data_IF_319494432417
#
_entry.id   IF_319494432417
#
_cell.length_a   1.000
_cell.length_b   1.000
_cell.length_c   1.000
_cell.angle_alpha   90.00
_cell.angle_beta   90.00
_cell.angle_gamma   90.00
#
_symmetry.space_group_name_H-M   'P 1'
#
loop_
_entity.id
_entity.type
_entity.pdbx_description
1 polymer ?
#
# COMPACT_ATOMS: atom_id res chain seq x y z
N UNK A 1 -15.42 -3.54 16.66
CA UNK A 1 -14.80 -2.71 15.80
C UNK A 1 -15.14 -0.96 16.34
N UNK A 2 -13.72 -0.61 16.03
CA UNK A 2 -13.21 0.88 16.83
C UNK A 2 -14.17 2.04 16.88
N UNK A 3 -15.06 1.73 18.05
CA UNK A 3 -15.66 3.18 18.06
C UNK A 3 -15.32 4.74 17.99
N UNK A 4 -13.74 4.48 18.41
CA UNK A 4 -13.00 6.09 18.36
C UNK A 4 -13.28 6.45 17.25
N UNK A 5 -13.41 5.97 15.40
CA UNK A 5 -13.30 6.54 14.37
C UNK A 5 -14.64 7.08 14.51
N UNK A 6 -15.93 6.95 14.46
CA UNK A 6 -16.78 7.20 14.52
C UNK A 6 -17.16 8.57 15.61
N UNK A 7 -16.81 8.25 16.86
CA UNK A 7 -16.94 9.37 18.17
C UNK A 7 -15.95 10.63 17.60
N UNK A 8 -14.75 10.66 17.15
CA UNK A 8 -14.14 11.54 16.49
C UNK A 8 -14.45 12.30 15.06
N UNK A 9 -14.86 11.63 14.10
CA UNK A 9 -15.52 12.01 13.18
C UNK A 9 -16.73 13.01 13.63
N UNK A 10 -18.03 12.38 14.53
CA UNK A 10 -18.85 12.91 15.31
C UNK A 10 -18.17 14.23 16.19
N UNK A 11 -17.43 13.93 17.04
CA UNK A 11 -16.96 15.37 17.47
C UNK A 11 -16.15 16.56 16.47
N UNK A 12 -16.07 16.41 15.91
CA UNK A 12 -14.91 17.35 14.92
C UNK A 12 -16.70 18.04 13.67
N UNK A 13 -17.63 17.14 13.56
CA UNK A 13 -18.80 17.75 13.13
C UNK A 13 -19.73 18.48 13.50
N UNK A 14 -19.52 18.50 14.73
CA UNK A 14 -20.38 19.73 15.85
C UNK A 14 -19.54 20.66 16.05
N UNK A 15 -17.86 20.80 15.02
CA UNK A 15 -17.19 22.19 15.83
C UNK A 15 -17.47 22.96 14.32
N UNK A 16 -17.09 22.18 13.30
CA UNK A 16 -17.37 22.40 11.63
C UNK A 16 -18.39 21.96 10.76
N UNK A 17 -19.24 23.10 9.96
CA UNK A 17 -19.69 22.56 8.87
C UNK A 17 -19.19 22.67 7.38
N UNK A 18 -19.50 21.58 6.52
CA UNK A 18 -18.78 22.01 5.42
C UNK A 18 -17.14 20.77 5.22
N UNK A 19 -15.81 21.08 4.67
CA UNK A 19 -14.82 20.38 4.28
C UNK A 19 -14.46 20.50 5.55
N UNK A 20 -13.51 19.36 6.78
CA UNK A 20 -12.98 19.67 7.43
C UNK A 20 -11.68 18.92 7.19
N UNK A 21 -10.53 19.35 7.24
CA UNK A 21 -9.76 18.88 7.36
C UNK A 21 -9.01 17.49 8.39
N UNK A 22 -9.33 16.06 8.56
CA UNK A 22 -9.01 15.37 9.27
C UNK A 22 -7.80 14.61 9.29
N UNK A 23 -6.47 15.13 8.51
CA UNK A 23 -5.56 14.58 7.86
C UNK A 23 -4.48 14.20 9.39
N UNK A 24 -4.21 15.00 10.04
CA UNK A 24 -3.47 14.34 11.22
C UNK A 24 -4.46 13.21 12.47
N UNK A 25 -5.13 13.55 12.16
CA UNK A 25 -6.27 12.06 12.64
C UNK A 25 -6.00 11.00 12.68
N UNK A 26 -6.51 10.96 11.15
CA UNK A 26 -5.64 9.72 10.09
C UNK A 26 -4.47 9.53 9.92
N UNK A 27 -3.55 10.29 9.95
CA UNK A 27 -2.10 9.97 10.22
C UNK A 27 -1.98 9.08 11.32
N UNK A 28 -2.15 9.81 12.62
CA UNK A 28 -2.34 9.19 13.63
C UNK A 28 -2.56 7.36 14.00
N UNK A 29 -3.56 7.30 13.08
CA UNK A 29 -4.89 5.94 13.24
C UNK A 29 -3.51 5.05 11.77
N UNK A 30 -4.41 5.71 11.09
CA UNK A 30 -3.58 4.56 9.60
C UNK A 30 -2.42 4.64 8.98
N UNK A 31 -1.24 5.60 9.46
CA UNK A 31 0.15 5.47 8.83
C UNK A 31 0.95 3.98 9.66
N UNK A 32 1.59 3.78 8.62
CA UNK A 32 2.55 2.14 9.24
C UNK A 32 3.35 2.41 8.71
N UNK A 33 4.27 1.25 8.50
CA UNK A 33 5.64 1.31 7.40
C UNK A 33 5.12 0.71 6.24
N UNK A 34 4.25 0.44 5.50
CA UNK A 34 3.56 0.13 4.01
C UNK A 34 3.23 1.59 3.43
N UNK A 35 2.46 2.36 4.32
CA UNK A 35 1.84 3.81 4.35
C UNK A 35 1.65 4.82 4.72
N UNK A 36 1.65 6.08 4.58
CA UNK A 36 1.62 7.16 5.01
C UNK A 36 0.56 7.97 4.62
N UNK A 37 -0.28 8.44 5.36
CA UNK A 37 -1.47 9.50 5.05
C UNK A 37 -0.76 10.68 4.30
N UNK A 38 -1.32 11.16 3.87
CA UNK A 38 -0.82 12.16 2.81
C UNK A 38 -2.11 13.35 3.37
N UNK A 39 -2.97 13.37 2.98
CA UNK A 39 -3.95 14.31 3.27
C UNK A 39 -5.45 12.97 3.91
N UNK A 40 -6.87 13.71 3.99
CA UNK A 40 -7.98 13.42 4.74
C UNK A 40 -8.27 14.41 5.10
N UNK A 41 -9.88 14.21 3.82
CA UNK A 41 -10.87 15.41 3.56
C UNK A 41 -12.08 15.12 4.15
N UNK A 42 -12.78 15.31 5.17
CA UNK A 42 -13.71 14.96 5.55
C UNK A 42 -15.15 16.10 4.93
N UNK A 43 -16.18 15.90 4.22
CA UNK A 43 -17.18 16.70 3.60
C UNK A 43 -18.46 16.41 4.61
N UNK A 44 -18.93 17.27 5.59
CA UNK A 44 -20.10 17.12 6.04
C UNK A 44 -20.81 18.20 6.11
N UNK A 45 -21.87 17.85 5.26
CA UNK A 45 -23.10 18.55 5.05
C UNK A 45 -24.30 18.29 6.33
N UNK A 46 -25.35 17.48 6.02
CA UNK A 46 -26.64 17.75 7.20
C UNK A 46 -26.73 16.46 7.69
N UNK A 47 -27.00 15.76 8.64
CA UNK A 47 -27.39 14.50 9.54
C UNK A 47 -28.32 13.72 8.24
N UNK A 48 -29.16 14.11 7.68
CA UNK A 48 -29.74 13.36 6.60
C UNK A 48 -28.90 13.33 5.18
N UNK A 49 -28.16 13.79 4.63
CA UNK A 49 -27.45 14.09 3.74
C UNK A 49 -26.19 12.43 3.88
N UNK A 50 -25.43 12.43 2.86
CA UNK A 50 -24.31 11.52 2.50
C UNK A 50 -23.11 12.10 3.14
N UNK A 51 -21.93 11.52 3.72
CA UNK A 51 -21.34 12.07 4.20
C UNK A 51 -19.88 11.97 3.41
N UNK A 52 -19.14 12.51 3.06
CA UNK A 52 -18.11 12.18 2.10
C UNK A 52 -17.08 12.35 2.51
N UNK A 53 -15.70 11.27 2.18
CA UNK A 53 -14.55 11.10 2.91
C UNK A 53 -13.52 10.78 1.51
N UNK A 54 -12.64 11.85 1.69
CA UNK A 54 -11.34 11.40 0.51
C UNK A 54 -10.63 11.36 1.56
N UNK A 55 -9.36 10.47 1.46
CA UNK A 55 -7.85 9.98 2.05
C UNK A 55 -6.80 9.85 1.08
N UNK A 56 -5.70 10.77 0.83
CA UNK A 56 -4.86 10.48 -0.33
C UNK A 56 -3.53 9.70 0.96
N UNK A 57 -3.19 8.50 0.30
CA UNK A 57 -1.84 7.89 0.54
C UNK A 57 -1.07 7.85 0.16
N UNK A 58 0.61 8.00 0.89
CA UNK A 58 1.81 7.95 0.06
C UNK A 58 1.97 6.15 0.46
N UNK A 59 2.47 5.16 -0.39
CA UNK A 59 3.32 4.30 -0.47
C UNK A 59 4.29 4.18 0.46
N UNK A 60 5.16 2.82 0.12
CA UNK A 60 6.05 2.81 0.64
C UNK A 60 7.37 3.90 0.51
N UNK A 61 7.46 3.95 -1.47
CA UNK A 61 7.99 4.45 -2.05
C UNK A 61 8.27 6.19 -1.57
N UNK A 62 7.13 6.69 -1.20
CA UNK A 62 6.64 7.82 -0.51
C UNK A 62 7.75 7.85 0.62
N UNK A 63 7.22 7.30 1.49
CA UNK A 63 8.13 6.57 2.95
C UNK A 63 9.48 6.86 2.23
N UNK A 64 10.09 6.31 1.65
CA UNK A 64 11.72 6.68 1.50
C UNK A 64 11.78 7.18 0.63
N UNK A 65 11.02 8.75 -0.35
CA UNK A 65 11.44 9.34 -1.39
C UNK A 65 12.52 10.26 -0.83
N UNK A 66 13.17 10.67 0.59
CA UNK A 66 14.23 11.25 0.88
C UNK A 66 15.48 10.64 1.25
N UNK A 67 15.31 8.73 1.04
CA UNK A 67 16.56 8.19 0.53
C UNK A 67 16.72 8.30 -0.36
N UNK A 68 18.90 8.35 -0.47
CA UNK A 68 19.24 8.07 -2.22
C UNK A 68 18.93 6.87 -2.66
N UNK A 69 18.76 7.40 -3.90
CA UNK A 69 18.49 5.82 -4.64
C UNK A 69 19.33 6.08 -6.25
N UNK A 70 19.71 4.53 -6.72
CA UNK A 70 20.65 4.34 -7.47
C UNK A 70 19.09 4.88 -8.95
N UNK A 71 20.29 5.48 -9.97
CA UNK A 71 19.29 5.17 -11.05
C UNK A 71 18.31 4.13 -11.52
N UNK A 72 17.24 4.67 -11.78
CA UNK A 72 16.22 3.34 -11.95
C UNK A 72 16.34 3.17 -13.95
N UNK A 73 16.79 1.83 -14.16
CA UNK A 73 16.33 1.69 -15.54
C UNK A 73 15.52 1.93 -16.55
N UNK A 74 14.55 1.98 -16.10
CA UNK A 74 12.89 2.29 -16.62
C UNK A 74 12.21 3.05 -15.38
N UNK A 75 10.99 3.97 -16.29
CA UNK A 75 9.80 4.47 -15.89
C UNK A 75 8.53 3.21 -15.61
N UNK A 76 8.18 3.02 -14.65
CA UNK A 76 7.50 1.94 -14.53
C UNK A 76 5.89 2.08 -13.06
N UNK A 77 4.62 2.71 -13.96
CA UNK A 77 3.72 2.46 -12.81
C UNK A 77 3.68 2.11 -11.84
N UNK A 78 4.30 1.15 -11.48
CA UNK A 78 4.45 0.47 -9.90
C UNK A 78 6.13 0.51 -9.75
N UNK A 79 6.60 0.23 -8.59
CA UNK A 79 7.27 0.36 -7.92
C UNK A 79 7.74 -0.92 -6.58
N UNK A 80 8.63 -1.88 -6.76
CA UNK A 80 8.59 -3.42 -6.05
C UNK A 80 8.57 -2.84 -4.47
N UNK A 81 8.98 -2.08 -3.55
CA UNK A 81 8.68 -1.26 -2.38
C UNK A 81 7.60 -1.27 -2.02
N UNK A 82 6.75 -0.98 -3.34
CA UNK A 82 5.14 -0.96 -2.71
C UNK A 82 4.45 -2.20 -2.79
N UNK A 83 4.73 -3.32 -3.32
CA UNK A 83 4.14 -4.40 -3.18
C UNK A 83 3.58 -4.49 -2.45
N UNK A 84 4.10 -4.82 -0.78
CA UNK A 84 3.65 -4.99 0.28
C UNK A 84 2.27 -4.46 0.46
N UNK A 85 1.66 -3.24 0.18
CA UNK A 85 0.88 -2.52 0.39
C UNK A 85 -0.01 -2.46 -0.79
N UNK A 86 0.21 -2.33 -2.55
CA UNK A 86 -0.04 -2.45 -3.60
C UNK A 86 -1.33 -3.37 -3.74
N UNK A 87 -0.49 -4.72 -3.95
CA UNK A 87 -1.36 -5.59 -4.49
C UNK A 87 -2.64 -5.79 -3.34
N UNK A 88 -2.80 -5.94 -1.90
CA UNK A 88 -3.63 -6.09 -1.29
C UNK A 88 -4.89 -4.87 -2.05
N UNK A 89 -3.94 -3.74 -2.10
CA UNK A 89 -5.16 -2.86 -2.46
C UNK A 89 -6.30 -2.80 -3.78
N UNK A 90 -4.83 -3.17 -4.68
CA UNK A 90 -5.72 -3.86 -5.86
C UNK A 90 -6.76 -4.98 -5.61
N UNK A 91 -6.91 -5.94 -5.27
CA UNK A 91 -7.55 -6.77 -4.40
C UNK A 91 -8.53 -6.30 -3.94
N UNK A 92 -8.30 -5.27 -3.48
CA UNK A 92 -9.82 -4.16 -2.52
C UNK A 92 -10.31 -3.40 -3.40
N UNK A 93 -9.74 -2.77 -4.44
CA UNK A 93 -10.21 -1.87 -5.96
C UNK A 93 -11.04 -3.10 -6.61
N UNK A 94 -10.36 -4.07 -6.56
CA UNK A 94 -11.25 -4.85 -7.66
C UNK A 94 -12.12 -5.81 -7.04
N UNK A 95 -12.27 -5.81 -5.89
CA UNK A 95 -13.24 -6.36 -5.13
C UNK A 95 -14.44 -4.84 -4.13
N UNK A 96 -14.08 -3.96 -4.95
CA UNK A 96 -15.03 -2.61 -4.32
C UNK A 96 -16.34 -2.73 -4.27
N UNK A 97 -16.92 -3.23 -5.49
CA UNK A 97 -18.21 -4.01 -5.81
C UNK A 97 -19.23 -4.60 -4.11
N UNK A 98 -17.99 -5.05 -3.68
CA UNK A 98 -18.70 -6.33 -2.43
C UNK A 98 -18.40 -5.60 -0.95
N UNK A 99 -17.86 -4.04 -1.25
CA UNK A 99 -17.56 -2.93 -0.07
C UNK A 99 -18.18 -1.60 0.18
N UNK A 100 -19.30 -1.96 0.75
CA UNK A 100 -20.24 -0.89 0.94
C UNK A 100 -19.52 0.05 1.89
N UNK A 101 -19.71 1.12 0.83
CA UNK A 101 -19.31 2.67 1.39
C UNK A 101 -17.67 3.47 0.73
N UNK A 102 -17.14 2.34 -0.24
CA UNK A 102 -15.95 2.60 -0.47
C UNK A 102 -16.34 2.73 -2.11
N UNK A 103 -16.22 4.06 -2.63
CA UNK A 103 -17.10 4.56 -4.08
C UNK A 103 -15.79 4.65 -4.94
N UNK A 104 -14.37 4.83 -4.62
CA UNK A 104 -12.81 4.84 -5.52
C UNK A 104 -11.94 4.57 -5.20
N UNK A 105 -10.95 3.92 -5.79
CA UNK A 105 -9.69 3.89 -5.30
C UNK A 105 -8.74 4.54 -6.79
N UNK A 106 -8.20 5.46 -6.60
CA UNK A 106 -7.32 6.13 -7.38
C UNK A 106 -5.68 5.47 -6.93
N UNK A 107 -5.30 5.16 -8.29
CA UNK A 107 -3.55 4.94 -7.67
C UNK A 107 -2.90 5.97 -9.21
N UNK A 108 -1.79 6.77 -8.61
CA UNK A 108 -1.71 7.85 -9.16
C UNK A 108 -0.02 7.50 -9.08
N UNK A 109 0.71 7.73 -10.02
CA UNK A 109 2.40 7.92 -9.93
C UNK A 109 2.80 9.41 -9.92
N UNK A 110 2.77 9.41 -8.18
CA UNK A 110 3.45 11.21 -8.22
C UNK A 110 5.38 11.21 -8.27
N UNK A 111 5.64 11.60 -9.20
CA UNK A 111 6.88 11.57 -9.51
C UNK A 111 7.72 10.09 -9.60
N UNK A 112 8.34 9.80 -8.26
CA UNK A 112 8.92 8.28 -8.14
C UNK A 112 8.39 7.30 -7.57
N UNK A 113 7.15 7.89 -7.05
CA UNK A 113 6.55 7.46 -5.78
C UNK A 113 4.74 6.88 -6.32
N UNK A 114 4.60 6.25 -5.53
CA UNK A 114 3.04 5.56 -5.79
C UNK A 114 2.24 6.12 -4.77
N UNK A 115 0.77 7.32 -5.24
CA UNK A 115 0.16 7.47 -4.49
C UNK A 115 -1.05 7.51 -4.18
N UNK A 116 -1.93 7.07 -3.71
CA UNK A 116 -3.33 6.45 -3.74
C UNK A 116 -4.41 7.34 -2.78
N UNK A 117 -5.68 7.39 -3.85
CA UNK A 117 -6.75 8.31 -3.35
C UNK A 117 -7.56 6.94 -2.98
N UNK A 118 -8.31 7.35 -1.34
CA UNK A 118 -9.31 6.48 -0.92
C UNK A 118 -10.58 7.16 -0.93
N UNK A 119 -11.58 7.16 -1.63
CA UNK A 119 -12.96 7.84 -1.57
C UNK A 119 -14.18 7.18 -0.82
N UNK A 120 -15.07 7.64 -0.21
CA UNK A 120 -15.39 6.78 0.83
C UNK A 120 -16.97 7.63 0.84
N UNK A 121 -18.17 7.04 1.47
CA UNK A 121 -19.24 7.32 1.20
C UNK A 121 -19.80 7.06 2.81
N UNK A 122 -20.72 7.68 3.48
CA UNK A 122 -21.66 6.70 4.45
C UNK A 122 -22.53 7.16 3.98
N UNK A 123 -23.90 6.79 3.77
CA UNK A 123 -25.67 6.95 3.54
C UNK A 123 -26.20 7.14 4.69
N UNK A 124 -26.86 8.25 4.82
CA UNK A 124 -27.51 7.46 6.74
C UNK A 124 -28.54 5.98 6.19
N UNK A 125 -28.55 5.70 6.92
CA UNK A 125 -29.72 4.42 7.24
C UNK A 125 -30.40 4.50 8.87
N UNK A 126 -31.34 3.41 8.90
CA UNK A 126 -32.29 3.53 9.91
C UNK A 126 -31.75 3.23 11.35
N UNK A 127 -31.36 3.83 12.41
CA UNK A 127 -30.91 3.90 13.26
C UNK A 127 -29.26 4.10 13.65
N UNK A 128 -28.28 4.62 12.14
CA UNK A 128 -27.22 4.95 12.01
C UNK A 128 -27.16 6.26 11.18
N UNK A 129 -25.85 6.98 12.27
CA UNK A 129 -25.26 8.40 11.21
C UNK A 129 -25.08 7.65 10.15
N UNK A 130 -24.87 8.89 9.02
CA UNK A 130 -23.92 8.99 8.26
C UNK A 130 -22.35 8.65 8.57
N UNK A 131 -21.91 9.55 9.27
CA UNK A 131 -20.90 9.48 9.82
C UNK A 131 -20.41 8.16 10.67
N UNK A 132 -21.15 7.39 11.53
CA UNK A 132 -21.09 6.15 12.06
C UNK A 132 -20.98 4.92 10.66
N UNK A 133 -21.62 4.97 9.63
CA UNK A 133 -21.45 4.43 8.60
C UNK A 133 -20.23 4.82 7.69
N UNK A 134 -19.91 6.10 7.85
CA UNK A 134 -18.83 6.57 6.85
C UNK A 134 -17.15 5.78 7.53
N UNK A 135 -16.78 6.01 9.45
CA UNK A 135 -16.56 4.85 10.06
C UNK A 135 -16.25 3.92 9.90
N UNK A 136 -17.25 3.02 9.67
CA UNK A 136 -17.42 1.81 9.30
C UNK A 136 -17.11 0.83 8.23
N UNK A 137 -17.07 1.79 7.23
CA UNK A 137 -16.33 1.70 5.82
C UNK A 137 -14.80 1.52 5.71
N UNK A 138 -14.65 2.90 6.58
CA UNK A 138 -13.22 3.25 6.46
C UNK A 138 -12.79 2.38 7.28
N UNK A 139 -13.11 2.08 8.78
CA UNK A 139 -12.51 1.04 8.92
C UNK A 139 -12.01 -0.43 8.38
N UNK A 140 -13.54 -0.76 8.05
CA UNK A 140 -13.25 -2.27 7.26
C UNK A 140 -12.43 -2.20 6.13
N UNK A 141 -12.22 -1.51 5.29
CA UNK A 141 -11.15 -1.06 4.30
C UNK A 141 -9.88 -1.17 4.99
N UNK A 142 -9.49 -0.31 5.56
CA UNK A 142 -8.27 -0.26 6.27
C UNK A 142 -8.17 -1.37 6.80
N UNK A 143 -8.77 -2.06 7.71
CA UNK A 143 -8.57 -3.36 8.57
C UNK A 143 -8.42 -4.85 7.46
N UNK A 144 -8.68 -4.72 6.56
CA UNK A 144 -8.72 -5.58 5.33
C UNK A 144 -7.19 -5.21 4.56
N UNK A 145 -7.09 -4.28 4.84
CA UNK A 145 -6.13 -3.68 3.47
C UNK A 145 -4.54 -4.13 4.68
N UNK A 146 -4.25 -3.67 5.92
CA UNK A 146 -3.59 -3.96 6.63
C UNK A 146 -3.47 -5.28 6.99
N UNK A 147 -4.75 -6.70 7.22
CA UNK A 147 -5.36 -7.68 7.10
C UNK A 147 -3.90 -8.37 5.88
N UNK A 148 -4.72 -7.91 4.87
CA UNK A 148 -4.21 -8.79 3.53
C UNK A 148 -2.65 -7.87 3.29
N UNK A 149 -1.87 -7.12 3.57
CA UNK A 149 -1.04 -7.06 3.66
C UNK A 149 0.10 -8.04 4.97
N UNK A 150 -0.40 -8.15 5.75
CA UNK A 150 0.17 -9.03 6.69
C UNK A 150 0.23 -10.70 6.41
N UNK A 151 -0.89 -11.12 6.12
CA UNK A 151 -0.92 -12.55 5.10
C UNK A 151 0.02 -12.52 3.94
N UNK A 152 -0.26 -11.62 2.84
CA UNK A 152 1.78 -11.15 2.12
C UNK A 152 2.47 -11.37 2.41
N UNK A 153 2.97 -10.68 3.31
CA UNK A 153 4.63 -11.53 4.39
C UNK A 153 4.70 -12.22 5.04
N UNK A 154 3.37 -12.61 5.51
CA UNK A 154 3.39 -14.19 6.36
C UNK A 154 3.50 -15.28 5.11
N UNK A 155 3.03 -14.99 4.33
CA UNK A 155 3.63 -16.17 3.12
C UNK A 155 4.90 -16.08 2.35
N UNK A 156 5.59 -15.04 2.03
CA UNK A 156 6.85 -14.72 2.05
C UNK A 156 7.31 -15.22 3.03
N UNK A 157 7.52 -15.08 4.17
CA UNK A 157 8.70 -15.31 5.40
C UNK A 157 8.50 -16.48 5.97
N UNK A 158 7.28 -17.56 5.09
CA UNK A 158 6.96 -19.12 5.45
C UNK A 158 7.46 -19.66 4.20
N UNK A 159 7.63 -18.92 2.81
CA UNK A 159 8.26 -19.80 2.29
C UNK A 159 8.93 -21.34 1.81
N UNK A 160 9.22 -22.23 1.94
CA UNK A 160 9.45 -23.39 1.85
C UNK A 160 11.01 -23.65 0.91
N UNK A 161 11.22 -22.26 -0.27
CA UNK A 161 11.95 -22.28 -1.20
C UNK A 161 13.16 -21.13 -0.46
N UNK A 162 12.12 -19.65 -0.40
CA UNK A 162 13.03 -18.63 -0.15
C UNK A 162 13.56 -18.46 1.71
N UNK A 163 12.65 -19.19 2.27
CA UNK A 163 11.94 -18.37 3.56
C UNK A 163 13.27 -18.66 4.51
N UNK A 164 14.22 -20.13 4.18
CA UNK A 164 15.40 -20.36 4.81
C UNK A 164 16.52 -19.61 4.70
N UNK A 165 16.77 -18.90 3.49
CA UNK A 165 17.51 -18.12 3.03
C UNK A 165 17.50 -17.05 3.08
N UNK A 166 15.93 -16.20 3.14
CA UNK A 166 15.62 -15.11 4.19
C UNK A 166 15.36 -14.78 5.84
N UNK A 167 15.97 -15.98 5.97
CA UNK A 167 15.65 -15.54 7.55
C UNK A 167 16.62 -14.24 8.09
N UNK A 168 16.18 -13.70 9.18
CA UNK A 168 16.36 -12.27 9.53
C UNK A 168 16.50 -11.27 8.50
N UNK A 169 15.95 -11.36 7.19
CA UNK A 169 15.55 -10.56 5.61
C UNK A 169 14.50 -9.78 6.41
N UNK A 170 14.23 -8.50 6.18
CA UNK A 170 12.87 -8.12 6.10
C UNK A 170 12.46 -7.95 4.78
N UNK A 171 11.33 -8.43 4.02
CA UNK A 171 10.81 -8.35 2.67
C UNK A 171 10.79 -6.88 2.59
N UNK A 172 10.04 -5.64 2.96
CA UNK A 172 10.34 -4.75 2.91
C UNK A 172 11.33 -3.82 2.73
N UNK A 173 12.65 -4.43 3.15
CA UNK A 173 13.69 -4.09 2.70
C UNK A 173 14.37 -4.20 1.62
N UNK A 174 14.12 -5.60 1.52
CA UNK A 174 14.19 -6.27 0.22
C UNK A 174 13.88 -5.62 -1.08
N UNK A 175 12.56 -5.78 -0.81
CA UNK A 175 11.75 -5.12 -1.85
C UNK A 175 11.97 -3.60 -2.52
N UNK A 176 12.60 -2.73 -1.19
CA UNK A 176 13.46 -1.16 -0.71
C UNK A 176 14.69 -1.59 -2.14
N UNK A 177 15.12 -2.41 -1.74
CA UNK A 177 16.98 -2.02 -2.53
C UNK A 177 16.19 -2.65 -3.98
N UNK A 178 15.47 -3.61 -4.32
CA UNK A 178 14.80 -3.86 -5.80
C UNK A 178 14.57 -2.56 -6.02
N UNK A 179 13.78 -1.64 -5.79
CA UNK A 179 13.48 -0.02 -5.85
C UNK A 179 14.67 1.12 -6.31
N UNK A 180 15.88 0.27 -6.14
CA UNK A 180 16.93 1.26 -6.07
C UNK A 180 17.22 2.02 -4.69
N UNK A 181 16.42 1.94 -3.86
CA UNK A 181 17.12 3.07 -3.23
C UNK A 181 18.48 2.11 -2.24
N UNK A 182 19.61 3.01 -1.93
CA UNK A 182 20.69 2.87 -1.77
C UNK A 182 20.64 1.43 -0.21
N UNK A 183 20.94 0.14 -0.54
CA UNK A 183 20.66 -1.00 0.27
C UNK A 183 21.04 -0.48 1.82
N UNK A 184 20.05 -0.40 2.98
CA UNK A 184 20.73 -0.31 4.37
C UNK A 184 21.58 -1.07 4.67
N UNK A 185 22.63 -0.78 5.57
CA UNK A 185 23.73 -1.53 5.89
C UNK A 185 23.41 -2.59 6.10
N UNK A 186 22.30 -3.21 6.90
CA UNK A 186 22.09 -4.52 8.20
C UNK A 186 21.61 -5.46 6.60
N UNK A 187 21.56 -5.35 5.32
CA UNK A 187 21.32 -6.23 4.16
C UNK A 187 22.05 -7.46 4.64
N UNK A 188 22.14 -8.33 4.43
CA UNK A 188 22.74 -9.75 4.34
C UNK A 188 23.35 -9.77 2.85
N UNK A 189 24.36 -9.74 2.32
CA UNK A 189 24.61 -9.40 0.47
C UNK A 189 23.66 -10.75 -0.06
N UNK A 190 23.26 -10.47 -0.80
CA UNK A 190 22.75 -11.32 -2.00
C UNK A 190 22.95 -11.50 -3.42
N UNK A 191 23.67 -12.73 -3.99
CA UNK A 191 23.72 -12.87 -5.58
C UNK A 191 22.55 -12.30 -6.13
N UNK A 192 22.90 -12.04 -7.43
CA UNK A 192 21.74 -11.85 -8.52
C UNK A 192 20.60 -13.08 -8.41
N UNK A 193 21.34 -14.59 -8.78
CA UNK A 193 20.50 -14.98 -8.89
C UNK A 193 19.20 -15.41 -7.49
N UNK A 194 19.85 -15.09 -6.20
CA UNK A 194 19.10 -15.47 -5.21
C UNK A 194 17.85 -14.21 -4.90
N UNK A 195 18.57 -13.22 -5.60
CA UNK A 195 17.55 -11.77 -5.98
C UNK A 195 16.63 -12.41 -6.68
N UNK A 196 16.72 -13.02 -7.67
CA UNK A 196 15.78 -13.27 -8.84
C UNK A 196 14.74 -14.47 -8.39
N UNK A 197 15.15 -15.42 -7.49
CA UNK A 197 14.78 -16.41 -6.80
C UNK A 197 13.56 -16.14 -5.55
N UNK A 198 14.01 -15.11 -4.92
CA UNK A 198 13.41 -14.39 -4.26
C UNK A 198 12.12 -13.03 -4.70
N UNK A 199 12.39 -12.51 -5.61
CA UNK A 199 11.36 -11.92 -6.81
C UNK A 199 10.12 -12.94 -7.33
N UNK A 200 10.82 -13.80 -7.75
CA UNK A 200 9.66 -15.53 -7.79
C UNK A 200 8.77 -15.49 -7.04
N UNK A 201 9.38 -15.84 -5.98
CA UNK A 201 8.41 -15.98 -4.63
C UNK A 201 7.57 -15.09 -4.07
N UNK A 202 7.78 -13.55 -4.53
CA UNK A 202 7.22 -12.53 -4.20
C UNK A 202 6.00 -12.70 -5.11
N UNK A 203 6.23 -12.74 -6.75
CA UNK A 203 5.48 -12.62 -7.83
C UNK A 203 4.01 -13.99 -7.57
N UNK A 204 4.84 -14.95 -6.86
CA UNK A 204 3.93 -15.94 -7.33
C UNK A 204 3.07 -16.04 -5.45
N UNK A 205 3.15 -15.30 -5.00
CA UNK A 205 2.68 -15.23 -4.04
C UNK A 205 1.74 -14.11 -3.94
N UNK A 206 2.12 -12.73 -4.73
CA UNK A 206 1.16 -11.99 -5.22
C UNK A 206 0.04 -12.52 -5.81
N UNK A 207 0.43 -13.21 -6.99
CA UNK A 207 -0.73 -14.15 -7.11
C UNK A 207 -1.56 -15.20 -6.74
N UNK A 208 -1.42 -15.63 -5.94
CA UNK A 208 -1.71 -16.52 -5.38
C UNK A 208 -2.87 -15.56 -3.99
N UNK A 209 -2.36 -14.65 -3.35
CA UNK A 209 -2.91 -13.43 -2.80
C UNK A 209 -4.35 -13.46 -3.79
N UNK A 210 -4.05 -12.89 -4.86
CA UNK A 210 -5.07 -12.23 -5.71
C UNK A 210 -6.13 -12.70 -5.96
N UNK A 211 -5.49 -14.75 -6.48
CA UNK A 211 -6.59 -15.77 -6.51
C UNK A 211 -7.62 -16.33 -5.49
N UNK A 212 -6.71 -16.08 -4.34
CA UNK A 212 -7.71 -16.51 -2.92
C UNK A 212 -8.43 -15.08 -2.70
N UNK A 213 -8.60 -14.43 -3.26
CA UNK A 213 -9.70 -13.18 -2.37
C UNK A 213 -10.74 -12.66 -3.95
N UNK A 214 -10.04 -12.56 -5.27
CA UNK A 214 -11.07 -12.26 -6.44
C UNK A 214 -11.69 -13.22 -6.99
N UNK A 215 -12.76 -13.40 -7.20
CA UNK A 215 -13.72 -14.51 -8.07
C UNK A 215 -12.77 -14.00 -9.52
N UNK A 216 -13.09 -14.94 -10.64
CA UNK A 216 -12.52 -14.65 -11.89
C UNK A 216 -13.01 -13.70 -12.75
N UNK A 217 -13.82 -13.04 -12.34
CA UNK A 217 -14.51 -11.88 -13.34
C UNK A 217 -13.84 -10.73 -12.65
N UNK A 218 -13.47 -10.69 -10.96
CA UNK A 218 -12.42 -9.48 -10.60
C UNK A 218 -11.59 -9.99 -10.82
N UNK A 219 -10.27 -11.04 -11.10
CA UNK A 219 -9.42 -10.97 -12.01
C UNK A 219 -9.12 -10.45 -13.37
N UNK A 220 -10.10 -10.28 -13.86
CA UNK A 220 -10.38 -9.55 -15.42
C UNK A 220 -10.13 -8.06 -15.58
N UNK A 221 -10.42 -7.53 -14.53
CA UNK A 221 -10.52 -6.21 -14.00
C UNK A 221 -8.68 -5.53 -14.92
N UNK A 222 -8.91 -4.22 -15.64
CA UNK A 222 -8.13 -4.18 -16.08
C UNK A 222 -6.88 -3.77 -15.08
N UNK A 223 -6.65 -3.32 -14.00
CA UNK A 223 -5.60 -2.97 -13.27
C UNK A 223 -5.23 -4.12 -12.20
N UNK A 224 -6.07 -5.43 -12.35
CA UNK A 224 -5.34 -6.80 -11.68
C UNK A 224 -4.19 -7.31 -12.98
N UNK A 225 -5.24 -6.96 -14.11
CA UNK A 225 -4.33 -7.52 -15.29
C UNK A 225 -3.03 -6.75 -15.54
N UNK A 226 -3.39 -5.06 -15.48
CA UNK A 226 -1.73 -4.37 -15.24
C UNK A 226 -0.87 -4.61 -14.49
N UNK A 227 -1.56 -5.06 -12.94
CA UNK A 227 -0.27 -5.58 -12.09
C UNK A 227 0.21 -7.08 -11.92
N UNK A 228 -0.24 -7.92 -12.61
CA UNK A 228 0.00 -8.89 -12.79
C UNK A 228 0.81 -8.99 -13.95
N UNK A 229 0.94 -8.34 -15.29
CA UNK A 229 2.19 -8.23 -16.33
C UNK A 229 2.97 -7.39 -15.41
N UNK A 230 2.63 -6.15 -14.68
CA UNK A 230 3.92 -5.76 -14.26
C UNK A 230 4.83 -7.00 -13.30
N UNK A 231 4.40 -7.69 -12.58
CA UNK A 231 5.05 -8.79 -11.72
C UNK A 231 5.83 -9.77 -12.50
N UNK A 232 4.96 -9.86 -13.50
CA UNK A 232 5.83 -10.79 -14.09
C UNK A 232 6.91 -10.98 -14.89
N UNK A 233 7.20 -9.46 -15.18
CA UNK A 233 8.01 -8.89 -15.84
C UNK A 233 9.23 -8.13 -14.95
N UNK A 234 8.82 -8.39 -13.54
CA UNK A 234 10.04 -8.19 -11.94
C UNK A 234 11.59 -8.78 -12.21
N UNK A 235 12.84 -8.00 -12.66
CA UNK A 235 13.93 -8.21 -12.87
C UNK A 235 14.76 -7.67 -11.70
N UNK A 236 15.79 -8.35 -10.79
CA UNK A 236 16.62 -7.82 -9.48
C UNK A 236 17.45 -6.45 -10.41
N UNK A 237 17.83 -5.66 -9.69
CA UNK A 237 18.14 -4.50 -10.18
C UNK A 237 19.71 -4.63 -10.16
N UNK A 238 20.39 -4.22 -10.89
CA UNK A 238 21.93 -4.50 -11.51
C UNK A 238 22.77 -3.65 -10.62
N UNK A 239 22.34 -2.77 -10.00
CA UNK A 239 23.13 -1.59 -9.10
C UNK A 239 23.10 -1.55 -7.69
N UNK A 240 22.31 -2.89 -7.59
CA UNK A 240 22.03 -3.53 -5.81
C UNK A 240 23.51 -4.31 -6.06
N UNK A 241 24.67 -4.06 -5.80
CA UNK A 241 25.76 -4.88 -5.55
C UNK A 241 26.17 -5.53 -3.82
N UNK A 242 26.54 -6.14 -3.78
CA UNK A 242 27.16 -7.12 -2.89
C UNK A 242 27.57 -6.17 -1.41
N UNK A 243 26.92 -5.75 -0.86
CA UNK A 243 27.12 -4.92 0.50
C UNK A 243 28.29 -3.61 0.07
N UNK A 244 29.05 -3.64 -0.82
CA UNK A 244 30.43 -2.70 -0.57
C UNK A 244 29.97 -1.70 -1.50
N UNK A 245 29.69 -0.57 -1.51
CA UNK A 245 30.07 0.67 -1.74
C UNK A 245 31.78 0.77 -1.90
N UNK A 246 32.33 0.44 -2.90
CA UNK A 246 33.38 0.61 -3.38
C UNK A 246 33.48 2.13 -3.34
N UNK A 247 34.32 2.83 -2.70
CA UNK A 247 35.14 4.35 -2.71
C UNK A 247 35.78 4.39 -4.00
N UNK A 248 35.30 4.81 -4.29
CA UNK A 248 35.80 5.55 -6.20
C UNK A 248 36.68 7.00 -5.33
N UNK A 249 37.80 6.12 -4.70
CA UNK A 249 38.76 7.46 -4.68
C UNK A 249 39.31 8.22 -5.90
N UNK A 250 38.64 9.18 -6.43
CA UNK A 250 39.45 10.02 -7.47
C UNK A 250 41.03 10.40 -6.74
N UNK A 251 41.61 9.10 -7.87
CA UNK A 251 42.77 9.69 -8.12
C UNK A 251 43.13 10.66 -8.37
N UNK A 252 43.92 11.83 -7.59
CA UNK A 252 44.03 13.34 -8.66
C UNK A 252 44.98 13.45 -9.76
#
# INVERSE_FOLDING_TARGET
>A
MSTRLANVLESLSQEERGLVDVTRTMEMLYTNSDRVVLDADLMVCDVDEPAHFSMRFGLRSEILSDFPRYAVVAPNPFVPCDIPSLVPLIAIEASSRRLKGLRGVEIEQAGESNQVTLTFIGEPDVGKSNLSQLASAVNRVMDRWKGWTSVLLSILDRDPVMGPEMSGVDWREFLAGESGFITMPWFRPMTYSERARALESVVTTSRALLASFLSLGEMRRNIVVELLNWLEHLEPQLHVTTGRVEETVEVA
#
